data_IF_145166537967
#
_entry.id   IF_145166537967
#
_cell.length_a   1.000
_cell.length_b   1.000
_cell.length_c   1.000
_cell.angle_alpha   90.00
_cell.angle_beta   90.00
_cell.angle_gamma   90.00
#
_symmetry.space_group_name_H-M   'P 1'
#
loop_
_entity.id
_entity.type
_entity.pdbx_description
1 polymer ?
#
# COMPACT_ATOMS: atom_id res chain seq x y z
N UNK A 1 -2.32 -34.24 -2.73
CA UNK A 1 -2.92 -32.83 -1.77
C UNK A 1 -4.30 -32.71 -1.72
N UNK A 2 -4.96 -32.26 -0.52
CA UNK A 2 -6.14 -31.85 -0.84
C UNK A 2 -7.13 -31.03 -1.58
N UNK A 3 -5.94 -30.41 -1.91
CA UNK A 3 -6.26 -29.31 -3.30
C UNK A 3 -6.14 -29.76 -4.81
N UNK A 4 -6.79 -29.55 -5.80
CA UNK A 4 -6.13 -30.06 -6.95
C UNK A 4 -5.67 -28.52 -7.83
N UNK A 5 -4.80 -29.31 -8.24
CA UNK A 5 -4.01 -28.15 -8.84
C UNK A 5 -4.99 -27.68 -10.76
N UNK A 6 -4.92 -26.74 -10.72
CA UNK A 6 -5.37 -26.10 -12.17
C UNK A 6 -4.62 -25.67 -13.32
N UNK A 7 -4.47 -25.58 -14.55
CA UNK A 7 -4.04 -24.68 -15.56
C UNK A 7 -3.90 -23.31 -15.80
N UNK A 8 -2.63 -22.94 -15.65
CA UNK A 8 -2.59 -21.36 -15.62
C UNK A 8 -2.86 -20.75 -17.23
N UNK A 9 -2.87 -19.66 -17.26
CA UNK A 9 -2.74 -18.81 -18.91
C UNK A 9 -1.66 -19.31 -19.37
N UNK A 10 -0.33 -20.05 -18.58
CA UNK A 10 1.15 -20.34 -18.89
C UNK A 10 1.50 -21.58 -19.22
N UNK A 11 1.31 -22.51 -20.03
CA UNK A 11 1.88 -23.84 -19.85
C UNK A 11 2.96 -24.30 -19.12
N UNK A 12 2.92 -25.30 -18.69
CA UNK A 12 3.87 -25.90 -17.61
C UNK A 12 3.53 -25.20 -16.38
N UNK A 13 2.67 -24.27 -16.05
CA UNK A 13 2.46 -24.09 -14.32
C UNK A 13 1.16 -24.08 -14.01
N UNK A 14 0.91 -24.28 -13.12
CA UNK A 14 -0.02 -24.78 -12.28
C UNK A 14 -0.08 -24.27 -11.09
N UNK A 15 -1.48 -24.19 -10.14
CA UNK A 15 -1.96 -23.01 -9.17
C UNK A 15 -3.15 -23.69 -8.92
N UNK A 16 -3.48 -23.82 -7.28
CA UNK A 16 -4.24 -24.16 -6.90
C UNK A 16 -5.68 -23.82 -7.31
N UNK A 17 -6.53 -24.52 -7.35
CA UNK A 17 -7.98 -24.56 -7.74
C UNK A 17 -8.61 -23.22 -7.15
N UNK A 18 -8.50 -22.89 -5.84
CA UNK A 18 -8.81 -21.65 -5.28
C UNK A 18 -8.62 -20.32 -5.73
N UNK A 19 -7.56 -20.66 -6.74
CA UNK A 19 -6.97 -19.20 -7.26
C UNK A 19 -7.06 -18.95 -9.03
N UNK A 20 -8.49 -19.07 -9.92
CA UNK A 20 -8.22 -19.12 -10.74
C UNK A 20 -8.20 -18.18 -11.37
N UNK A 21 -8.40 -16.71 -10.67
CA UNK A 21 -8.12 -15.43 -11.23
C UNK A 21 -7.09 -15.22 -10.99
N UNK A 22 -5.66 -15.73 -10.69
CA UNK A 22 -4.84 -15.49 -10.54
C UNK A 22 -3.74 -16.92 -11.81
N UNK A 23 -4.89 -17.92 -11.89
CA UNK A 23 -4.22 -18.87 -13.38
C UNK A 23 -4.47 -17.93 -14.31
N UNK A 24 -5.59 -17.31 -14.83
CA UNK A 24 -6.09 -16.20 -15.55
C UNK A 24 -4.93 -15.50 -16.24
N UNK A 25 -4.04 -14.50 -14.68
CA UNK A 25 -3.24 -13.35 -15.08
C UNK A 25 -2.05 -14.00 -14.83
N UNK A 26 -1.15 -15.28 -14.97
CA UNK A 26 -0.52 -15.51 -14.38
C UNK A 26 0.96 -15.39 -15.71
N UNK A 27 0.70 -15.05 -16.61
CA UNK A 27 1.67 -14.62 -18.21
C UNK A 27 1.92 -13.07 -17.47
N UNK A 28 1.18 -12.42 -16.41
CA UNK A 28 2.05 -11.40 -16.08
C UNK A 28 2.76 -11.14 -14.60
N UNK A 29 2.83 -12.38 -14.52
CA UNK A 29 3.60 -12.69 -12.89
C UNK A 29 4.76 -13.62 -13.08
N UNK A 30 6.02 -13.19 -12.56
CA UNK A 30 7.10 -14.15 -11.94
C UNK A 30 6.86 -15.32 -10.96
N UNK A 31 7.11 -16.06 -11.22
CA UNK A 31 7.13 -17.07 -10.19
C UNK A 31 8.52 -17.71 -9.61
N UNK A 32 8.84 -17.19 -8.34
CA UNK A 32 10.38 -17.45 -8.09
C UNK A 32 10.15 -18.55 -6.84
N UNK A 33 10.56 -19.96 -7.28
CA UNK A 33 10.43 -21.36 -6.68
C UNK A 33 11.75 -21.70 -5.67
N UNK A 34 12.61 -21.01 -6.00
CA UNK A 34 13.58 -21.60 -5.32
C UNK A 34 14.15 -20.26 -3.65
N UNK A 35 13.14 -19.41 -3.36
CA UNK A 35 13.46 -18.50 -2.34
C UNK A 35 13.39 -19.51 -1.27
N UNK A 36 14.40 -19.48 -0.31
CA UNK A 36 14.59 -19.80 1.11
C UNK A 36 15.05 -18.79 1.97
N UNK A 37 14.29 -19.01 3.53
CA UNK A 37 15.17 -18.30 4.25
C UNK A 37 15.29 -18.85 5.78
N UNK A 38 16.50 -18.80 6.64
CA UNK A 38 16.26 -19.84 7.75
C UNK A 38 15.40 -19.06 8.96
N UNK A 39 14.75 -18.01 9.18
CA UNK A 39 14.17 -16.98 10.36
C UNK A 39 12.68 -17.76 9.78
N UNK A 40 12.68 -17.90 11.23
CA UNK A 40 11.00 -18.89 12.13
C UNK A 40 10.28 -17.89 12.71
N UNK A 41 10.70 -16.87 12.91
CA UNK A 41 10.15 -15.66 13.11
C UNK A 41 8.54 -14.78 12.61
N UNK A 42 7.92 -14.92 12.69
CA UNK A 42 6.56 -14.02 11.83
C UNK A 42 7.09 -12.75 11.53
N UNK A 43 7.67 -12.10 12.51
CA UNK A 43 8.26 -10.68 11.76
C UNK A 43 8.94 -10.75 11.34
N UNK A 44 10.18 -10.97 11.87
CA UNK A 44 11.60 -10.69 10.95
C UNK A 44 11.77 -11.60 9.52
N UNK A 45 10.48 -12.99 9.49
CA UNK A 45 10.50 -13.59 7.97
C UNK A 45 9.62 -12.19 7.18
N UNK A 46 8.70 -11.95 7.56
CA UNK A 46 7.49 -10.85 7.22
C UNK A 46 8.80 -9.83 7.17
N UNK A 47 9.29 -9.20 7.47
CA UNK A 47 10.22 -8.13 6.82
C UNK A 47 11.41 -8.83 6.24
N UNK A 48 11.85 -10.07 5.91
CA UNK A 48 13.05 -10.46 4.69
C UNK A 48 12.12 -10.71 3.52
N UNK A 49 11.02 -11.17 3.85
CA UNK A 49 10.19 -11.04 2.47
C UNK A 49 9.49 -10.49 1.69
N UNK A 50 9.40 -8.99 2.50
CA UNK A 50 8.68 -7.63 2.16
C UNK A 50 9.95 -7.00 1.48
N UNK A 51 10.91 -7.18 1.95
CA UNK A 51 12.15 -6.21 1.60
C UNK A 51 13.46 -6.95 1.31
N UNK A 52 13.55 -8.01 1.22
CA UNK A 52 14.55 -8.98 0.49
C UNK A 52 15.99 -8.87 1.78
N UNK A 53 15.68 -8.11 2.84
CA UNK A 53 17.02 -7.88 3.39
C UNK A 53 16.82 -8.19 5.06
N UNK A 54 17.95 -8.87 5.65
CA UNK A 54 17.48 -9.36 7.23
C UNK A 54 16.78 -8.21 7.99
N UNK A 55 16.43 -8.27 9.30
CA UNK A 55 15.76 -6.79 9.69
C UNK A 55 16.93 -6.50 10.81
N UNK A 56 17.33 -4.97 10.96
CA UNK A 56 17.90 -4.37 11.46
C UNK A 56 18.56 -5.35 12.90
N UNK A 57 17.63 -5.29 13.61
CA UNK A 57 17.28 -5.65 15.02
C UNK A 57 16.10 -5.83 15.58
N UNK A 58 15.62 -6.76 16.45
CA UNK A 58 14.59 -7.15 17.17
C UNK A 58 13.94 -5.89 17.74
N UNK A 59 14.62 -4.88 18.09
CA UNK A 59 14.07 -3.98 18.71
C UNK A 59 14.11 -2.48 17.99
N UNK A 60 14.48 -2.42 16.64
CA UNK A 60 14.76 -1.31 15.61
C UNK A 60 13.56 -0.86 15.84
N UNK A 61 12.92 0.57 15.97
CA UNK A 61 11.99 1.04 15.29
C UNK A 61 11.64 0.90 13.67
N UNK A 62 10.16 1.11 13.24
CA UNK A 62 9.65 0.96 12.19
C UNK A 62 10.25 1.63 11.25
N UNK A 63 10.53 2.62 11.05
CA UNK A 63 11.58 4.04 10.75
C UNK A 63 13.15 3.75 10.07
N UNK A 64 13.49 2.76 10.77
CA UNK A 64 15.09 2.25 10.32
C UNK A 64 14.54 0.87 9.71
N UNK A 65 13.40 0.54 9.40
CA UNK A 65 13.45 -1.05 8.62
C UNK A 65 14.03 -0.63 7.10
N UNK A 66 14.31 -1.41 6.38
CA UNK A 66 14.70 -1.48 5.50
C UNK A 66 13.23 -1.17 4.42
N UNK A 67 12.81 -0.04 2.84
CA UNK A 67 11.86 -0.31 2.16
C UNK A 67 11.46 -1.49 1.71
N UNK A 68 9.61 -1.34 1.89
CA UNK A 68 9.18 -2.20 1.23
C UNK A 68 9.89 -2.25 -0.06
N UNK A 69 9.76 -3.33 -1.38
CA UNK A 69 9.19 -3.00 -2.99
C UNK A 69 8.53 -1.99 -2.91
N UNK A 70 7.69 -1.82 -2.72
CA UNK A 70 6.42 -0.85 -3.00
C UNK A 70 7.08 0.56 -3.26
N UNK A 71 7.70 1.00 -1.63
CA UNK A 71 7.91 2.03 -1.31
C UNK A 71 9.12 2.11 -2.00
N UNK A 72 10.20 1.32 -2.46
CA UNK A 72 11.04 1.52 -3.69
C UNK A 72 11.06 2.14 -5.09
N UNK A 73 9.85 1.01 -5.80
CA UNK A 73 8.89 1.74 -6.33
C UNK A 73 7.91 3.38 -6.71
N UNK A 74 7.89 3.35 -5.84
CA UNK A 74 7.09 4.68 -5.09
C UNK A 74 8.32 5.61 -5.26
N UNK A 75 9.45 5.99 -4.79
CA UNK A 75 11.11 6.32 -4.72
C UNK A 75 11.30 6.60 -6.07
N UNK A 76 11.70 5.73 -6.98
CA UNK A 76 11.97 5.72 -7.81
C UNK A 76 10.96 6.42 -9.05
N UNK A 77 9.76 6.67 -8.48
CA UNK A 77 8.92 7.70 -9.43
C UNK A 77 8.33 6.85 -10.29
N UNK A 78 7.98 5.16 -9.82
CA UNK A 78 7.57 4.46 -10.86
C UNK A 78 5.58 4.46 -10.07
N UNK A 79 5.03 4.06 -11.23
CA UNK A 79 3.45 3.92 -10.91
C UNK A 79 3.13 5.73 -10.73
N UNK A 80 3.51 6.21 -12.10
CA UNK A 80 2.69 7.61 -12.39
C UNK A 80 1.37 7.71 -12.82
N UNK A 81 0.73 8.65 -12.70
CA UNK A 81 -1.05 8.17 -12.51
C UNK A 81 -1.81 8.91 -11.28
N UNK A 82 -2.89 8.53 -11.46
CA UNK A 82 -3.81 9.24 -10.35
C UNK A 82 -4.20 8.37 -9.14
N UNK A 83 -3.79 6.86 -9.93
CA UNK A 83 -3.33 5.87 -8.39
C UNK A 83 -2.37 6.20 -7.53
N UNK A 84 -2.47 5.75 -6.31
CA UNK A 84 -1.21 5.73 -5.55
C UNK A 84 -0.72 4.96 -6.03
N UNK A 85 0.89 5.06 -5.79
CA UNK A 85 1.94 3.69 -6.98
C UNK A 85 2.58 2.79 -5.35
N UNK A 86 1.61 2.64 -4.23
CA UNK A 86 2.13 1.86 -3.79
C UNK A 86 0.71 1.65 -3.11
N UNK A 87 0.07 0.27 -2.79
CA UNK A 87 -1.07 1.01 -1.93
C UNK A 87 -1.05 -0.85 -1.12
N UNK A 88 -1.10 -1.05 0.29
CA UNK A 88 -1.50 -1.88 1.25
C UNK A 88 -2.71 -2.12 1.81
N UNK A 89 -3.08 -3.77 0.91
CA UNK A 89 -4.62 -3.78 1.50
C UNK A 89 -4.28 -5.17 2.99
N UNK A 90 -4.38 -4.84 3.63
CA UNK A 90 -4.18 -6.01 5.61
C UNK A 90 -5.55 -6.37 5.67
N UNK A 91 -4.87 -7.57 5.63
CA UNK A 91 -6.23 -8.72 6.15
C UNK A 91 -6.89 -8.15 7.23
N UNK A 92 -8.11 -8.41 7.19
CA UNK A 92 -9.31 -8.30 8.38
C UNK A 92 -8.95 -9.51 9.34
N UNK A 93 -7.93 -9.25 10.39
CA UNK A 93 -7.81 -9.88 11.54
C UNK A 93 -8.58 -10.16 12.88
N UNK A 94 -9.48 -11.61 12.74
CA UNK A 94 -10.37 -11.98 13.65
C UNK A 94 -9.98 -11.81 14.90
N UNK A 95 -10.88 -11.17 15.72
CA UNK A 95 -10.68 -11.50 16.99
C UNK A 95 -10.12 -12.71 17.54
N UNK A 96 -9.67 -12.68 18.25
CA UNK A 96 -8.36 -13.76 19.12
C UNK A 96 -6.99 -14.36 18.17
N UNK A 97 -7.14 -13.62 16.76
CA UNK A 97 -6.14 -14.16 16.00
C UNK A 97 -4.88 -13.48 16.41
N UNK A 98 -3.51 -13.99 15.92
CA UNK A 98 -1.98 -13.39 16.53
C UNK A 98 -2.18 -12.04 15.45
N UNK A 99 -2.16 -10.98 16.59
CA UNK A 99 -2.01 -9.88 15.53
C UNK A 99 0.07 -9.56 14.83
N UNK A 100 0.07 -10.09 14.65
CA UNK A 100 1.54 -10.44 14.10
C UNK A 100 1.54 -9.29 12.74
N UNK A 101 1.14 -9.46 12.26
CA UNK A 101 0.69 -8.52 10.67
C UNK A 101 0.52 -7.52 11.01
N UNK A 102 -0.06 -6.59 11.49
CA UNK A 102 -0.52 -5.26 12.16
C UNK A 102 1.34 -5.03 12.94
N UNK A 103 1.92 -5.85 13.67
CA UNK A 103 3.38 -4.97 14.41
C UNK A 103 4.22 -5.59 13.35
N UNK A 104 4.09 -6.26 12.14
CA UNK A 104 5.09 -6.33 11.14
C UNK A 104 6.07 -5.87 10.65
N UNK A 105 7.13 -5.54 10.45
CA UNK A 105 8.30 -4.83 10.50
C UNK A 105 8.40 -5.08 8.32
N UNK A 106 8.37 -3.92 8.16
CA UNK A 106 9.04 -4.03 6.56
C UNK A 106 7.17 -3.78 5.21
N UNK A 107 6.48 -3.58 6.06
CA UNK A 107 5.58 -3.26 5.17
C UNK A 107 5.54 -1.87 4.80
N UNK A 108 6.39 -0.98 5.39
CA UNK A 108 6.13 0.28 4.93
C UNK A 108 7.41 0.83 4.31
N UNK A 109 7.58 2.40 3.83
CA UNK A 109 9.00 2.96 3.45
C UNK A 109 10.40 2.88 4.24
N UNK A 110 9.99 2.49 5.58
CA UNK A 110 11.16 2.27 6.51
C UNK A 110 12.20 3.65 6.70
N UNK A 111 13.44 3.68 6.05
CA UNK A 111 14.07 4.88 6.34
C UNK A 111 14.05 6.11 4.79
N UNK A 112 13.46 5.21 4.27
CA UNK A 112 12.96 6.07 3.14
C UNK A 112 12.01 7.11 3.34
N UNK A 113 11.47 6.91 4.44
CA UNK A 113 10.63 7.74 4.93
C UNK A 113 9.59 7.99 4.69
N UNK A 114 7.96 9.16 5.53
CA UNK A 114 6.47 8.55 5.47
C UNK A 114 6.03 9.19 3.88
N UNK A 115 6.81 9.80 3.25
CA UNK A 115 6.45 10.31 2.14
C UNK A 115 6.00 8.71 0.85
N UNK A 116 6.80 7.64 1.19
CA UNK A 116 6.99 6.72 0.26
C UNK A 116 6.00 5.61 1.00
N UNK A 117 5.44 5.47 2.19
CA UNK A 117 4.25 4.80 2.57
C UNK A 117 3.39 4.46 1.89
N UNK A 118 2.80 3.27 2.13
CA UNK A 118 1.67 2.82 1.19
C UNK A 118 0.06 3.53 1.53
N UNK A 119 -0.47 4.03 0.61
CA UNK A 119 -2.24 4.06 1.23
C UNK A 119 -2.64 3.02 1.51
N UNK A 120 -2.94 2.35 2.83
CA UNK A 120 -3.61 1.20 3.30
C UNK A 120 -4.67 1.32 3.28
N UNK A 121 -5.24 -0.31 2.91
CA UNK A 121 -6.65 0.09 2.71
C UNK A 121 -7.66 -0.97 4.04
N UNK A 122 -7.95 -0.82 5.09
CA UNK A 122 -8.26 -1.47 5.98
C UNK A 122 -9.85 -2.40 5.73
N UNK A 123 -10.83 -1.82 4.85
CA UNK A 123 -11.72 -2.54 4.32
C UNK A 123 -11.51 -3.95 4.15
N UNK A 124 -12.83 -4.75 4.94
CA UNK A 124 -13.19 -5.84 4.20
C UNK A 124 -13.25 -6.48 2.76
N UNK A 125 -12.33 -6.65 2.02
CA UNK A 125 -13.01 -7.13 0.36
C UNK A 125 -13.51 -8.10 0.31
N UNK A 126 -14.09 -8.89 1.48
CA UNK A 126 -15.06 -9.91 1.35
C UNK A 126 -16.41 -10.01 1.30
N UNK A 127 -16.74 -8.39 2.00
CA UNK A 127 -18.12 -7.78 2.32
C UNK A 127 -18.84 -7.66 1.45
N UNK A 128 -20.01 -7.90 1.14
CA UNK A 128 -20.54 -7.38 -0.33
C UNK A 128 -21.00 -5.98 -0.20
N UNK A 129 -21.07 -5.32 0.60
CA UNK A 129 -21.13 -3.85 1.38
C UNK A 129 -19.60 -3.07 1.21
N UNK A 130 -18.34 -3.96 0.60
CA UNK A 130 -16.87 -3.53 0.68
C UNK A 130 -17.01 -1.89 0.07
N UNK A 131 -16.72 -0.68 0.22
CA UNK A 131 -16.47 0.27 0.17
C UNK A 131 -15.23 1.25 0.91
N UNK A 132 -14.45 1.39 0.16
CA UNK A 132 -12.81 2.53 0.54
C UNK A 132 -13.74 3.64 1.58
N UNK A 133 -13.94 3.73 2.01
CA UNK A 133 -14.61 5.01 2.80
C UNK A 133 -13.96 6.56 2.90
N UNK A 134 -13.10 6.48 2.90
CA UNK A 134 -11.65 7.19 2.78
C UNK A 134 -11.81 8.23 0.96
N UNK A 135 -12.61 7.35 0.27
CA UNK A 135 -12.95 7.65 -1.25
C UNK A 135 -14.24 8.98 -0.71
N UNK A 136 -14.79 8.62 -0.22
CA UNK A 136 -16.71 9.37 -0.02
C UNK A 136 -15.97 10.64 0.33
N UNK A 137 -16.26 11.66 -0.24
CA UNK A 137 -16.56 12.92 0.07
C UNK A 137 -17.61 12.70 0.74
N UNK A 138 -17.31 13.42 2.23
CA UNK A 138 -19.02 13.72 3.25
C UNK A 138 -19.76 13.74 2.42
N UNK A 139 -21.45 13.95 2.55
CA UNK A 139 -22.49 14.81 1.62
C UNK A 139 -22.03 16.46 1.81
N UNK A 140 -21.84 16.70 2.78
CA UNK A 140 -21.96 18.05 3.95
C UNK A 140 -20.26 18.86 2.98
N UNK A 141 -19.71 17.76 2.40
CA UNK A 141 -18.45 18.78 1.62
C UNK A 141 -18.41 19.02 -0.21
N UNK A 142 -19.17 19.89 -0.16
CA UNK A 142 -19.27 20.17 -1.90
C UNK A 142 -17.77 20.06 -2.58
N UNK A 143 -17.62 19.94 -3.92
CA UNK A 143 -16.52 19.95 -4.39
C UNK A 143 -16.05 21.62 -4.15
N UNK A 144 -16.69 22.75 -4.32
CA UNK A 144 -15.70 23.86 -4.58
C UNK A 144 -15.44 23.79 -2.71
N UNK A 145 -15.75 23.79 -1.92
CA UNK A 145 -15.31 23.82 -0.50
C UNK A 145 -14.61 23.26 -0.63
N UNK A 146 -14.21 21.96 -0.90
CA UNK A 146 -12.25 21.30 -1.66
C UNK A 146 -11.43 21.96 -2.27
N UNK A 147 -11.97 22.77 -3.26
CA UNK A 147 -10.62 23.64 -3.74
C UNK A 147 -10.75 24.68 -3.07
N UNK A 148 -11.56 25.18 -2.28
CA UNK A 148 -11.23 26.25 -1.05
C UNK A 148 -9.86 25.96 0.05
N UNK A 149 -10.38 24.53 0.64
CA UNK A 149 -9.53 24.71 1.19
C UNK A 149 -7.81 23.85 0.46
N UNK A 150 -7.81 23.23 -0.48
CA UNK A 150 -6.81 23.14 -1.43
C UNK A 150 -5.76 24.39 -1.55
N UNK A 151 -6.48 25.61 -2.02
CA UNK A 151 -6.48 27.03 -2.28
C UNK A 151 -5.73 27.87 -0.47
N UNK A 152 -6.51 27.49 0.02
CA UNK A 152 -5.97 28.09 1.77
C UNK A 152 -4.92 27.54 2.04
N UNK A 153 -5.07 26.19 1.62
CA UNK A 153 -3.63 25.32 2.08
C UNK A 153 -1.99 25.51 1.45
N UNK A 154 -2.66 25.95 0.37
CA UNK A 154 -1.45 26.59 -0.70
C UNK A 154 -1.19 27.86 -0.09
N UNK A 155 -1.95 28.68 0.07
CA UNK A 155 -1.28 29.56 0.59
C UNK A 155 -0.39 30.06 1.69
N UNK A 156 -1.17 29.06 2.72
CA UNK A 156 -0.21 28.88 3.67
C UNK A 156 1.01 28.06 3.55
N UNK A 157 0.92 26.92 2.99
CA UNK A 157 2.89 26.69 2.56
C UNK A 157 3.17 26.98 1.97
N UNK A 158 2.50 28.17 1.58
CA UNK A 158 3.72 29.13 0.51
C UNK A 158 4.46 30.15 1.54
N UNK A 159 3.66 30.92 2.25
CA UNK A 159 4.49 31.40 3.47
C UNK A 159 4.85 30.63 4.36
N UNK A 160 4.68 29.43 4.66
CA UNK A 160 5.97 28.56 5.57
C UNK A 160 7.19 28.22 4.95
N UNK A 161 7.32 28.09 3.13
CA UNK A 161 8.13 27.57 2.64
C UNK A 161 9.20 28.84 2.52
N UNK A 162 8.69 30.02 3.08
CA UNK A 162 9.27 31.25 2.79
C UNK A 162 10.54 31.51 4.37
N UNK A 163 9.75 30.67 4.85
CA UNK A 163 10.49 30.51 6.50
C UNK A 163 11.27 29.43 6.85
N UNK A 164 10.72 28.13 6.09
CA UNK A 164 11.70 27.12 6.67
C UNK A 164 12.06 26.25 5.71
N UNK A 165 13.12 26.02 5.62
CA UNK A 165 13.43 24.64 4.22
C UNK A 165 13.20 23.26 5.06
N UNK A 166 12.24 22.92 6.11
CA UNK A 166 12.22 21.50 6.45
C UNK A 166 11.02 20.38 5.88
N UNK A 167 12.25 19.62 6.29
CA UNK A 167 11.54 17.95 4.92
C UNK A 167 10.55 17.95 5.63
N UNK A 168 10.58 17.72 6.55
CA UNK A 168 8.88 17.84 7.08
C UNK A 168 7.69 18.17 6.37
N UNK A 169 7.29 19.35 6.18
CA UNK A 169 7.00 20.30 5.54
C UNK A 169 6.25 20.12 3.75
N UNK A 170 7.66 19.58 3.43
CA UNK A 170 7.50 19.25 1.76
C UNK A 170 6.60 17.46 2.12
N UNK A 171 7.01 16.89 2.78
CA UNK A 171 6.08 15.45 2.87
C UNK A 171 4.69 15.73 3.11
N UNK A 172 4.61 16.15 3.94
CA UNK A 172 2.76 16.73 4.79
C UNK A 172 2.71 17.53 3.14
N UNK A 173 3.16 18.13 2.29
CA UNK A 173 2.44 18.85 1.48
C UNK A 173 2.09 17.69 0.47
N UNK A 174 3.01 16.86 0.13
CA UNK A 174 2.97 15.73 -1.40
C UNK A 174 1.78 14.78 -0.01
N UNK A 175 1.48 14.79 0.67
CA UNK A 175 0.27 13.74 1.62
C UNK A 175 -1.04 14.08 0.94
N UNK A 176 -0.82 15.65 1.52
CA UNK A 176 -2.29 16.39 0.99
C UNK A 176 -2.52 16.66 -0.60
N UNK A 177 -1.38 16.47 -1.10
CA UNK A 177 -1.82 16.88 -2.80
C UNK A 177 -2.40 15.03 -3.21
N UNK A 178 -1.42 14.22 -3.32
CA UNK A 178 -1.88 12.93 -3.24
C UNK A 178 -3.42 12.45 -2.97
N UNK A 179 -3.96 13.10 -1.89
CA UNK A 179 -5.27 12.96 -1.25
C UNK A 179 -6.70 13.58 -1.99
N UNK A 180 -6.09 14.94 -1.99
CA UNK A 180 -6.76 15.55 -3.50
C UNK A 180 -6.90 14.98 -4.93
N UNK A 181 -5.72 14.24 -5.27
CA UNK A 181 -5.74 13.97 -6.40
C UNK A 181 -6.36 12.56 -6.70
N UNK A 182 -6.54 12.16 -5.62
CA UNK A 182 -7.36 10.63 -5.44
C UNK A 182 -8.69 10.77 -5.18
N UNK A 183 -9.24 11.79 -4.12
CA UNK A 183 -10.70 12.27 -4.25
C UNK A 183 -11.54 12.30 -5.24
N UNK A 184 -10.35 13.57 -6.10
CA UNK A 184 -11.00 14.59 -7.31
C UNK A 184 -10.69 13.14 -8.76
N UNK A 185 -10.52 12.09 -8.36
CA UNK A 185 -10.39 11.07 -9.86
C UNK A 185 -11.25 9.92 -9.51
N UNK A 186 -12.10 10.23 -11.15
CA UNK A 186 -12.89 9.29 -11.41
C UNK A 186 -12.51 7.91 -10.87
N UNK A 187 -11.18 6.85 -11.97
CA UNK A 187 -10.39 6.24 -12.42
C UNK A 187 -10.03 5.73 -10.87
N UNK A 188 -9.43 6.74 -9.97
CA UNK A 188 -9.49 5.74 -8.40
C UNK A 188 -10.51 5.28 -8.02
N UNK A 189 -11.69 6.03 -7.86
CA UNK A 189 -12.57 5.29 -7.43
C UNK A 189 -12.94 4.20 -7.94
N UNK A 190 -12.96 4.54 -9.61
CA UNK A 190 -13.58 3.23 -9.75
C UNK A 190 -12.38 1.83 -9.83
N UNK A 191 -11.25 1.77 -9.72
CA UNK A 191 -9.97 0.99 -9.34
C UNK A 191 -10.42 0.23 -8.43
N UNK A 192 -11.02 1.10 -6.96
CA UNK A 192 -11.15 0.16 -5.63
C UNK A 192 -13.14 0.30 -6.35
N UNK A 193 -13.89 0.25 -6.54
CA UNK A 193 -15.32 -0.35 -6.99
C UNK A 193 -15.19 -2.09 -7.58
N UNK A 194 -15.48 -3.16 -6.26
CA UNK A 194 -15.86 -4.33 -6.68
C UNK A 194 -17.46 -4.45 -6.67
N UNK A 195 -18.34 -4.04 -7.22
CA UNK A 195 -19.62 -4.29 -7.28
C UNK A 195 -19.47 -4.77 -9.19
#
# INVERSE_FOLDING_TARGET
>A
GEFKPIATKVPGIQVCEHLPKLAMRMDKLAQIRSMTHNDVDHTSATHFMLTGRDRPTRTAPINEDWPNYGAMLSYLGRGKGPLPPYVSMMPVVPNGAPRFVESSHGQGAGWLGPRFNPMRIDADASKPDYKVGEFDLSLDIPASRMEDRRGLQKSIESQFLKLETLQTTQTLGSHYQRAYDLLASPKAKQAFDLS
#
